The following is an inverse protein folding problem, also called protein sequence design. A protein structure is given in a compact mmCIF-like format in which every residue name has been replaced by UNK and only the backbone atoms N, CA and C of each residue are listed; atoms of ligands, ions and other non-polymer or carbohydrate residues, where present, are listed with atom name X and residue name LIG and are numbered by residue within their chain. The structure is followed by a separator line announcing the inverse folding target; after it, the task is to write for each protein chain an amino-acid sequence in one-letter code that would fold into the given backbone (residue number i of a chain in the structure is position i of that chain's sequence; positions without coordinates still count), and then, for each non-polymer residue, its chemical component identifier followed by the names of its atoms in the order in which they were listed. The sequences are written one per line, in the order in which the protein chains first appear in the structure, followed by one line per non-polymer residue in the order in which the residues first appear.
data_IF_067986163004
#
_entry.id   IF_067986163004
#
_cell.length_a   1.000
_cell.length_b   1.000
_cell.length_c   1.000
_cell.angle_alpha   90.00
_cell.angle_beta   90.00
_cell.angle_gamma   90.00
#
_symmetry.space_group_name_H-M   'P 1'
#
loop_
_entity.id
_entity.type
_entity.pdbx_description
1 polymer ?
#
# COMPACT_ATOMS: atom_id res chain seq x y z
N UNK A 1 -5.91 3.13 36.08
CA UNK A 1 -6.27 2.88 34.94
C UNK A 1 -4.87 3.37 33.81
N UNK A 2 -4.12 2.05 33.45
CA UNK A 2 -3.39 2.03 32.77
C UNK A 2 -3.72 2.50 31.05
N UNK A 3 -3.05 3.97 31.40
CA UNK A 3 -3.20 4.56 29.75
C UNK A 3 -2.15 3.34 28.75
N UNK A 4 -2.46 2.69 27.52
CA UNK A 4 -2.08 2.02 27.09
C UNK A 4 -1.47 2.66 26.23
N UNK A 5 -0.27 3.47 26.68
CA UNK A 5 0.86 3.79 25.69
C UNK A 5 1.13 2.61 24.28
N UNK A 6 -0.03 2.78 23.23
CA UNK A 6 0.45 1.95 22.21
C UNK A 6 2.01 2.29 21.15
N UNK A 7 3.44 1.90 21.95
CA UNK A 7 4.37 2.16 21.14
C UNK A 7 3.85 2.12 19.24
N UNK A 8 4.05 2.90 18.92
CA UNK A 8 2.95 3.27 17.11
C UNK A 8 4.98 3.21 16.83
N UNK A 9 4.92 1.15 15.73
CA UNK A 9 6.05 1.10 15.18
C UNK A 9 6.33 1.73 13.87
N UNK A 10 7.29 2.43 14.26
CA UNK A 10 7.95 3.04 12.91
C UNK A 10 8.66 2.04 11.67
N UNK A 11 8.27 1.59 10.59
CA UNK A 11 8.53 0.97 9.81
C UNK A 11 9.49 1.58 8.29
N UNK A 12 10.32 1.88 8.84
CA UNK A 12 11.45 2.22 7.32
C UNK A 12 11.30 1.41 5.69
N UNK A 13 11.26 0.41 6.14
CA UNK A 13 10.62 -0.17 5.23
C UNK A 13 9.58 -0.19 3.85
N UNK A 14 8.51 0.49 5.10
CA UNK A 14 7.14 0.36 4.40
C UNK A 14 7.21 1.97 3.80
N UNK A 15 6.37 1.59 2.73
CA UNK A 15 5.93 3.05 1.56
C UNK A 15 4.47 2.57 1.44
N UNK A 16 4.02 3.46 2.23
CA UNK A 16 2.17 3.39 2.36
C UNK A 16 1.29 4.50 1.14
N UNK A 17 0.78 3.69 0.22
CA UNK A 17 0.51 4.40 -0.71
C UNK A 17 -1.40 4.71 -0.41
N UNK A 18 -1.73 5.76 -0.39
CA UNK A 18 -3.11 6.67 -0.34
C UNK A 18 -4.02 7.54 -1.11
N UNK A 19 -4.76 7.82 -0.86
CA UNK A 19 -5.46 9.11 -2.23
C UNK A 19 -6.72 9.40 -1.98
N UNK A 20 -7.43 10.19 -2.67
CA UNK A 20 -8.28 11.17 -2.10
C UNK A 20 -9.65 10.47 -3.29
N UNK A 21 -9.70 8.88 -3.04
CA UNK A 21 -10.38 8.07 -3.91
C UNK A 21 -9.84 6.91 -4.95
N UNK A 22 -10.45 5.81 -4.92
CA UNK A 22 -10.84 5.17 -6.01
C UNK A 22 -10.45 6.08 -7.46
N UNK A 23 -10.12 4.48 -8.02
CA UNK A 23 -9.21 5.75 -9.63
C UNK A 23 -8.26 6.78 -9.98
N UNK A 24 -7.58 7.10 -8.46
CA UNK A 24 -6.84 8.33 -8.63
C UNK A 24 -5.51 8.26 -8.67
N UNK A 25 -5.39 6.66 -9.19
CA UNK A 25 -3.87 6.57 -9.77
C UNK A 25 -2.95 5.68 -8.74
N UNK A 26 -3.32 5.24 -7.73
CA UNK A 26 -3.03 4.49 -6.62
C UNK A 26 -1.61 3.37 -7.38
N UNK A 27 -2.51 2.46 -8.02
CA UNK A 27 -2.41 1.12 -8.57
C UNK A 27 -0.97 1.36 -9.53
N UNK A 28 -1.39 2.51 -10.55
CA UNK A 28 -0.50 2.57 -11.39
C UNK A 28 1.14 3.34 -11.47
N UNK A 29 0.60 4.00 -10.05
CA UNK A 29 2.00 4.32 -9.11
C UNK A 29 2.79 3.32 -8.80
N UNK A 30 1.98 2.76 -7.63
CA UNK A 30 2.65 1.46 -6.53
C UNK A 30 3.22 0.74 -8.42
N UNK A 31 2.63 0.08 -9.16
CA UNK A 31 3.30 -0.26 -10.61
C UNK A 31 4.70 0.45 -11.41
N UNK A 32 4.68 1.79 -11.41
CA UNK A 32 5.52 2.42 -11.67
C UNK A 32 6.84 2.15 -10.62
N UNK A 33 6.80 2.33 -9.54
CA UNK A 33 7.28 1.84 -8.45
C UNK A 33 8.52 0.29 -8.25
N UNK A 34 7.42 -0.19 -8.74
CA UNK A 34 7.75 -1.90 -8.86
C UNK A 34 8.99 -1.81 -9.78
N UNK A 35 8.33 -1.60 -11.19
CA UNK A 35 9.04 -1.43 -12.24
C UNK A 35 10.50 -1.06 -12.25
N UNK A 36 10.73 -0.09 -11.73
CA UNK A 36 11.68 1.04 -11.97
C UNK A 36 13.03 -0.04 -10.11
N UNK A 37 12.20 -0.21 -9.43
CA UNK A 37 13.02 -0.99 -8.26
C UNK A 37 12.84 -2.42 -8.28
N UNK A 38 12.44 -2.99 -8.81
CA UNK A 38 12.42 -4.51 -9.05
C UNK A 38 13.16 -4.88 -9.14
N UNK A 39 14.84 -4.77 -8.60
CA UNK A 39 16.13 -5.11 -8.50
C UNK A 39 16.00 -5.38 -6.90
N UNK A 40 15.13 -4.76 -5.81
CA UNK A 40 15.27 -4.82 -4.48
C UNK A 40 13.80 -5.88 -4.07
N UNK A 41 13.43 -6.93 -4.38
CA UNK A 41 12.48 -8.09 -4.37
C UNK A 41 11.78 -7.62 -3.43
N UNK A 42 10.86 -6.32 -4.33
CA UNK A 42 10.09 -5.51 -3.32
C UNK A 42 8.31 -6.18 -3.29
N UNK A 43 8.18 -6.76 -1.86
CA UNK A 43 6.48 -7.13 -1.43
C UNK A 43 5.39 -5.80 -1.71
N UNK A 44 4.13 -6.03 -2.39
CA UNK A 44 3.26 -5.56 -2.47
C UNK A 44 1.81 -6.07 -2.17
N UNK A 45 1.28 -5.28 -1.05
CA UNK A 45 -0.01 -5.21 -0.43
C UNK A 45 -0.85 -4.29 -0.81
N UNK A 46 -1.97 -4.77 -1.15
CA UNK A 46 -3.05 -4.33 -1.75
C UNK A 46 -4.46 -4.34 -0.24
N UNK A 47 -4.69 -3.46 0.20
CA UNK A 47 -5.70 -3.49 1.42
C UNK A 47 -6.97 -3.11 0.90
N UNK A 48 -7.82 -3.82 0.85
CA UNK A 48 -9.40 -3.46 0.66
C UNK A 48 -10.15 -3.38 2.16
N UNK A 49 -11.12 -2.87 2.13
CA UNK A 49 -12.36 -3.43 2.73
C UNK A 49 -13.35 -3.78 2.13
N UNK A 50 -13.64 -3.79 1.06
CA UNK A 50 -14.77 -4.46 0.22
C UNK A 50 -13.95 -6.39 -0.10
N UNK A 51 -15.28 -6.86 0.50
CA UNK A 51 -14.90 -8.28 0.17
C UNK A 51 -15.40 -9.09 -0.96
N UNK A 52 -14.28 -9.42 -1.70
CA UNK A 52 -14.75 -10.11 -2.86
C UNK A 52 -14.40 -11.55 -2.87
N UNK A 53 -14.89 -11.98 -3.77
CA UNK A 53 -14.64 -14.01 -3.84
C UNK A 53 -13.20 -14.17 -4.54
N UNK A 54 -12.68 -14.92 -3.48
CA UNK A 54 -11.22 -15.00 -4.49
C UNK A 54 -11.54 -15.60 -6.01
N UNK A 55 -10.25 -14.82 -6.59
CA UNK A 55 -10.15 -15.33 -7.73
C UNK A 55 -9.38 -16.29 -8.21
N UNK A 56 -9.09 -16.59 -9.24
CA UNK A 56 -8.49 -17.98 -9.63
C UNK A 56 -6.85 -17.43 -9.47
N UNK A 57 -5.77 -18.43 -8.81
CA UNK A 57 -4.76 -17.26 -8.51
C UNK A 57 -3.91 -16.58 -7.01
N UNK A 58 -5.31 -16.63 -6.68
CA UNK A 58 -5.56 -16.35 -5.01
C UNK A 58 -5.31 -17.67 -3.73
N UNK A 59 -3.79 -17.46 -3.15
CA UNK A 59 -3.64 -18.79 -2.52
C UNK A 59 -4.01 -18.17 -1.14
N UNK A 60 -4.99 -18.80 -0.39
CA UNK A 60 -5.39 -18.33 1.31
C UNK A 60 -4.51 -18.56 2.17
N UNK A 61 -3.76 -17.95 2.78
CA UNK A 61 -2.59 -17.94 3.58
C UNK A 61 -3.00 -17.55 5.28
N UNK A 62 -4.07 -16.52 5.33
CA UNK A 62 -4.66 -16.45 7.21
C UNK A 62 -5.95 -15.68 6.39
N UNK A 63 -7.34 -15.76 8.07
CA UNK A 63 -8.73 -15.36 8.04
C UNK A 63 -8.40 -14.90 9.58
N UNK A 64 -9.65 -14.33 10.13
CA UNK A 64 -9.90 -13.95 11.27
C UNK A 64 -11.32 -13.64 11.01
N UNK A 65 -12.22 -13.13 12.09
CA UNK A 65 -13.42 -12.34 11.67
C UNK A 65 -13.39 -10.94 11.83
N UNK A 66 -13.71 -10.64 10.29
CA UNK A 66 -13.60 -9.65 9.30
C UNK A 66 -12.01 -9.38 8.60
N UNK A 67 -11.64 -10.13 8.11
CA UNK A 67 -10.16 -10.25 8.16
C UNK A 67 -9.95 -11.63 7.33
N UNK A 68 -9.00 -11.38 5.89
CA UNK A 68 -8.57 -12.59 5.01
C UNK A 68 -7.50 -12.02 4.16
N UNK A 69 -6.27 -12.89 4.69
CA UNK A 69 -4.83 -12.37 3.65
C UNK A 69 -4.63 -13.55 2.84
N UNK A 70 -4.72 -13.39 1.17
CA UNK A 70 -4.26 -13.80 0.33
C UNK A 70 -2.81 -13.71 -0.56
N UNK A 71 -2.61 -14.55 -0.54
CA UNK A 71 -0.50 -14.10 -1.73
C UNK A 71 -1.37 -14.39 -2.71
N UNK A 72 -1.20 -13.62 -4.12
CA UNK A 72 -1.36 -13.51 -5.47
C UNK A 72 -0.30 -14.67 -6.21
N UNK A 73 -0.62 -15.50 -7.02
CA UNK A 73 0.09 -15.94 -8.02
C UNK A 73 -0.51 -15.40 -9.39
N UNK A 74 -0.93 -15.65 -10.04
CA UNK A 74 -2.04 -15.07 -11.21
C UNK A 74 -1.55 -13.85 -11.89
N UNK A 75 -0.87 -13.73 -13.09
CA UNK A 75 -0.32 -12.41 -13.55
C UNK A 75 -1.24 -12.46 -14.72
N UNK A 76 -2.35 -12.78 -14.81
CA UNK A 76 -3.64 -12.48 -16.41
C UNK A 76 -4.95 -11.55 -16.20
N UNK A 77 -4.82 -11.32 -14.79
CA UNK A 77 -6.12 -10.71 -14.46
C UNK A 77 -6.00 -9.10 -14.26
N UNK A 78 -7.16 -8.16 -14.03
CA UNK A 78 -6.81 -7.26 -14.29
C UNK A 78 -7.14 -6.09 -12.46
N UNK A 79 -6.82 -7.21 -11.50
CA UNK A 79 -7.22 -6.99 -9.87
C UNK A 79 -5.27 -6.29 -9.60
N UNK A 80 -5.43 -5.49 -9.00
CA UNK A 80 -4.86 -4.54 -8.50
C UNK A 80 -3.31 -5.73 -7.91
N UNK A 81 -3.22 -6.87 -7.03
CA UNK A 81 -2.50 -7.85 -6.90
C UNK A 81 -1.64 -8.20 -7.99
N UNK A 82 -2.76 -8.84 -9.40
CA UNK A 82 -2.21 -8.88 -10.23
C UNK A 82 -1.41 -8.20 -11.48
N UNK A 83 -1.78 -7.19 -11.52
CA UNK A 83 -0.73 -5.40 -11.50
C UNK A 83 0.36 -5.50 -10.98
N UNK A 84 0.57 -6.18 -10.20
CA UNK A 84 1.84 -5.87 -9.55
C UNK A 84 2.86 -6.72 -9.53
N UNK A 85 2.32 -8.15 -9.91
CA UNK A 85 2.91 -9.10 -10.58
C UNK A 85 3.54 -8.97 -12.18
N UNK A 86 2.46 -8.46 -12.69
CA UNK A 86 3.10 -7.94 -13.89
C UNK A 86 3.95 -6.60 -14.28
N UNK A 87 4.03 -6.04 -12.88
CA UNK A 87 4.99 -4.93 -12.77
C UNK A 87 6.28 -5.49 -12.69
N UNK A 88 6.26 -6.81 -11.87
CA UNK A 88 7.70 -7.60 -11.39
C UNK A 88 8.17 -7.42 -10.04
N UNK A 89 6.90 -7.58 -9.36
CA UNK A 89 7.15 -7.30 -7.59
C UNK A 89 7.74 -8.89 -7.31
N UNK A 90 8.13 -8.86 -6.67
CA UNK A 90 8.92 -10.06 -5.95
C UNK A 90 7.55 -11.25 -5.19
N UNK A 91 6.65 -10.58 -4.13
CA UNK A 91 5.54 -11.11 -3.90
C UNK A 91 4.55 -9.94 -3.88
N UNK A 92 3.48 -10.76 -3.83
CA UNK A 92 1.81 -9.73 -4.08
C UNK A 92 1.04 -10.17 -3.34
N UNK A 93 0.45 -9.30 -2.41
CA UNK A 93 -0.64 -9.88 -1.43
C UNK A 93 -1.88 -9.26 -1.45
N UNK A 94 -3.60 -9.90 -1.58
CA UNK A 94 -4.71 -9.08 -1.61
C UNK A 94 -4.76 -9.44 -0.47
N UNK A 95 -5.45 -8.65 0.52
CA UNK A 95 -6.11 -8.39 2.09
C UNK A 95 -7.05 -7.64 1.77
N UNK A 96 -8.39 -8.14 2.54
CA UNK A 96 -9.56 -7.89 3.26
C UNK A 96 -9.75 -7.42 4.74
N UNK A 97 -10.02 -6.26 4.50
CA UNK A 97 -10.13 -6.08 6.66
C UNK A 97 -10.93 -4.99 6.43
N UNK A 98 -12.27 -5.61 7.42
CA UNK A 98 -13.02 -4.41 8.29
C UNK A 98 -12.29 -3.09 9.21
N UNK A 99 -12.73 -2.17 9.40
CA UNK A 99 -11.67 -1.11 9.96
C UNK A 99 -11.93 -1.23 10.92
N UNK A 100 -12.97 -1.77 11.85
CA UNK A 100 -12.60 -2.51 13.14
C UNK A 100 -11.76 -3.48 13.98
N UNK A 101 -10.80 -4.44 12.41
CA UNK A 101 -9.91 -5.54 12.27
C UNK A 101 -8.84 -5.22 11.34
N UNK A 102 -8.58 -3.60 11.51
CA UNK A 102 -7.53 -3.23 11.11
C UNK A 102 -5.91 -3.43 11.80
N UNK A 103 -6.15 -3.71 12.85
CA UNK A 103 -5.11 -3.75 14.29
C UNK A 103 -4.59 -4.92 14.15
N UNK A 104 -5.60 -6.09 14.41
CA UNK A 104 -5.60 -7.60 14.19
C UNK A 104 -4.52 -8.14 13.13
N UNK A 105 -5.54 -7.57 11.89
CA UNK A 105 -5.04 -7.93 10.70
C UNK A 105 -4.05 -7.63 10.43
N UNK A 106 -3.17 -6.56 10.38
CA UNK A 106 -1.87 -5.80 10.64
C UNK A 106 -0.83 -7.15 11.53
N UNK A 107 -1.59 -7.28 12.75
CA UNK A 107 -0.25 -7.62 13.85
C UNK A 107 -0.24 -9.35 13.03
N UNK A 108 -1.05 -9.59 12.22
CA UNK A 108 -0.91 -11.01 11.38
C UNK A 108 -0.09 -10.81 9.88
N UNK A 109 -0.33 -9.88 9.37
CA UNK A 109 0.29 -9.54 7.99
C UNK A 109 1.45 -9.21 8.34
N UNK A 110 2.09 -8.65 9.63
CA UNK A 110 3.23 -8.28 9.84
C UNK A 110 4.29 -9.56 10.09
N UNK A 111 4.02 -10.72 10.49
CA UNK A 111 4.53 -11.77 10.39
C UNK A 111 4.33 -12.86 9.01
N UNK A 112 4.51 -11.73 7.72
CA UNK A 112 4.68 -12.71 6.38
C UNK A 112 5.60 -11.54 5.67
N UNK A 113 5.71 -10.48 6.35
CA UNK A 113 5.86 -9.05 5.55
C UNK A 113 7.66 -9.62 5.94
N UNK A 114 8.69 -9.16 4.67
CA UNK A 114 10.00 -9.20 5.25
C UNK A 114 10.30 -7.75 5.91
N UNK A 115 11.27 -8.19 6.87
CA UNK A 115 11.90 -6.88 7.58
C UNK A 115 12.89 -5.66 7.12
N UNK A 116 13.82 -6.69 6.52
CA UNK A 116 14.52 -5.94 5.44
C UNK A 116 14.66 -5.59 3.89
N UNK A 117 13.62 -5.76 3.41
CA UNK A 117 13.18 -5.84 1.98
C UNK A 117 12.21 -4.47 1.78
N UNK A 118 12.05 -3.55 0.81
CA UNK A 118 11.12 -2.78 0.49
C UNK A 118 9.56 -3.52 0.56
N UNK A 119 8.45 -3.11 1.13
CA UNK A 119 7.14 -3.05 1.13
C UNK A 119 6.31 -1.87 0.35
N UNK A 120 5.68 -2.36 -0.21
CA UNK A 120 5.04 -1.10 -0.46
C UNK A 120 3.39 -1.83 -0.30
N UNK A 121 2.54 -0.78 0.53
CA UNK A 121 1.19 -0.49 0.98
C UNK A 121 0.04 -0.11 0.20
N UNK A 122 -0.48 -0.48 -0.78
CA UNK A 122 -2.39 0.25 -0.89
C UNK A 122 -3.00 0.21 0.33
N UNK A 123 -3.46 1.17 0.88
CA UNK A 123 -4.27 1.28 1.93
C UNK A 123 -4.83 3.03 2.04
N UNK A 124 -6.19 3.13 2.38
CA UNK A 124 -6.32 4.49 2.18
C UNK A 124 -6.79 4.32 4.45
N UNK A 125 -6.65 3.80 5.04
CA UNK A 125 -6.82 3.64 6.30
C UNK A 125 -5.80 3.11 7.43
N UNK A 126 -4.45 2.56 6.77
CA UNK A 126 -3.62 1.91 7.34
C UNK A 126 -2.68 3.20 8.08
N UNK A 127 -2.45 4.69 7.92
CA UNK A 127 -1.95 5.32 8.16
C UNK A 127 -2.76 5.47 9.44
N UNK A 128 -3.48 5.15 9.72
CA UNK A 128 -4.07 5.35 11.49
C UNK A 128 -3.19 4.54 12.35
N UNK A 129 -2.96 3.61 12.03
CA UNK A 129 -2.39 2.29 13.39
C UNK A 129 -0.86 2.09 13.05
N UNK A 130 -0.08 2.87 12.02
CA UNK A 130 1.48 2.99 11.78
C UNK A 130 2.09 3.99 11.50
N UNK A 131 3.25 3.82 11.72
CA UNK A 131 4.13 4.89 10.69
C UNK A 131 5.20 4.34 9.66
N UNK A 132 4.74 4.76 8.80
CA UNK A 132 5.53 4.13 7.60
C UNK A 132 6.88 4.69 7.49
N UNK A 133 7.82 4.66 6.77
CA UNK A 133 8.96 5.42 5.91
C UNK A 133 8.92 6.07 5.41
N UNK A 134 7.91 5.71 4.26
CA UNK A 134 7.30 7.16 3.55
C UNK A 134 5.75 6.75 3.69
N UNK A 135 4.91 8.05 3.39
CA UNK A 135 3.62 7.84 3.18
C UNK A 135 3.60 8.67 1.87
N UNK A 136 2.52 8.12 1.00
CA UNK A 136 2.18 9.60 -0.35
C UNK A 136 0.81 9.06 -0.63
N UNK A 137 0.21 10.56 -0.44
CA UNK A 137 -0.93 10.29 -1.16
C UNK A 137 -1.26 10.90 -2.37
N UNK A 138 -2.39 10.13 -3.21
CA UNK A 138 -2.84 10.38 -4.36
C UNK A 138 -4.00 11.56 -4.91
N UNK A 139 -3.27 12.54 -5.32
CA UNK A 139 -5.01 13.33 -5.54
C UNK A 139 -5.04 13.28 -6.87
N UNK A 140 -6.36 13.66 -7.40
CA UNK A 140 -6.45 13.84 -8.86
C UNK A 140 -6.13 15.42 -9.14
N UNK A 141 -5.67 15.52 -10.96
CA UNK A 141 -5.18 17.65 -10.77
C UNK A 141 -6.34 17.88 -10.67
N UNK A 142 -7.86 17.24 -11.36
CA UNK A 142 -9.22 18.35 -10.88
C UNK A 142 -9.85 18.33 -9.31
N UNK A 143 -9.14 17.61 -9.11
CA UNK A 143 -9.53 17.36 -7.29
C UNK A 143 -8.29 17.85 -6.23
N UNK A 144 -7.71 18.73 -6.64
CA UNK A 144 -6.67 18.95 -5.47
C UNK A 144 -7.17 19.80 -4.28
N UNK A 145 -8.57 20.53 -4.51
CA UNK A 145 -9.05 21.28 -3.56
C UNK A 145 -9.55 20.53 -2.61
N UNK A 146 -10.53 19.64 -3.04
CA UNK A 146 -11.28 18.37 -2.31
C UNK A 146 -10.60 17.39 -1.87
N UNK A 147 -9.54 17.26 -2.94
CA UNK A 147 -8.88 15.79 -2.40
C UNK A 147 -7.63 15.69 -0.57
N UNK A 148 -7.53 17.45 -0.66
CA UNK A 148 -6.93 17.68 0.60
C UNK A 148 -7.60 17.79 1.51
N UNK A 149 -9.13 18.05 1.59
CA UNK A 149 -9.92 18.17 3.13
C UNK A 149 -10.07 16.31 3.17
N UNK A 150 -9.75 15.89 2.38
CA UNK A 150 -9.89 14.11 2.42
C UNK A 150 -8.85 13.25 4.04
N UNK A 151 -7.84 14.16 4.19
CA UNK A 151 -6.78 13.30 4.69
C UNK A 151 -6.96 14.21 6.45
N UNK A 152 -6.67 12.73 6.94
CA UNK A 152 -6.54 12.81 8.38
C UNK A 152 -5.18 12.89 9.33
N UNK A 153 -4.29 13.26 8.27
CA UNK A 153 -3.12 13.07 8.76
C UNK A 153 -1.96 13.32 7.67
N UNK A 154 -0.95 14.49 7.67
CA UNK A 154 -0.19 14.83 6.63
C UNK A 154 0.71 13.74 6.46
N UNK A 155 0.83 13.80 4.73
CA UNK A 155 1.22 12.70 4.03
C UNK A 155 2.59 13.11 4.19
N UNK A 156 3.69 12.46 4.25
CA UNK A 156 5.35 12.60 3.48
C UNK A 156 5.26 13.60 2.36
N UNK A 157 4.43 13.13 1.33
CA UNK A 157 4.67 13.80 0.01
C UNK A 157 3.12 13.60 -0.20
N UNK A 158 2.39 14.53 -1.21
CA UNK A 158 1.38 14.68 -2.47
C UNK A 158 1.50 14.20 -3.48
N UNK A 159 1.44 13.79 -4.92
CA UNK A 159 1.18 13.42 -5.64
C UNK A 159 0.25 13.82 -6.80
N UNK A 160 0.36 14.46 -7.36
CA UNK A 160 -1.27 14.58 -8.29
C UNK A 160 -1.11 14.13 -9.89
N UNK A 161 -1.73 13.48 -9.43
CA UNK A 161 -2.34 12.57 -11.05
C UNK A 161 -3.45 13.36 -12.04
N UNK A 162 -2.60 13.27 -13.29
CA UNK A 162 -3.96 13.90 -14.15
C UNK A 162 -4.45 12.33 -15.12
N UNK A 163 -4.08 10.91 -14.75
CA UNK A 163 -4.43 10.31 -15.14
C UNK A 163 -3.32 9.38 -16.38
N UNK A 164 -2.55 10.19 -16.98
CA UNK A 164 -1.50 9.27 -17.38
C UNK A 164 0.04 9.58 -17.07
N UNK A 165 0.63 10.68 -16.26
CA UNK A 165 1.59 11.18 -15.55
C UNK A 165 0.86 11.48 -14.20
N UNK A 166 2.46 11.50 -13.50
CA UNK A 166 2.47 11.58 -11.77
C UNK A 166 3.19 13.02 -11.81
N UNK A 167 2.82 14.21 -10.65
CA UNK A 167 3.67 14.95 -10.08
C UNK A 167 3.57 15.11 -8.91
N UNK A 168 5.07 15.08 -8.33
CA UNK A 168 6.19 14.91 -8.86
C UNK A 168 6.33 13.22 -9.47
N UNK A 169 7.17 12.65 -10.56
CA UNK A 169 7.01 11.42 -10.69
C UNK A 169 7.50 10.79 -9.62
N UNK A 170 6.93 9.32 -10.06
CA UNK A 170 8.40 8.00 -9.16
C UNK A 170 9.35 8.11 -9.13
N UNK A 171 10.08 8.40 -9.60
CA UNK A 171 11.59 8.51 -9.84
C UNK A 171 12.31 9.33 -8.24
N UNK A 172 11.31 10.15 -7.52
CA UNK A 172 11.54 10.68 -6.27
C UNK A 172 11.71 9.89 -5.45
N UNK A 173 10.91 8.26 -5.33
CA UNK A 173 10.94 7.34 -4.36
C UNK A 173 11.97 6.40 -4.93
N UNK A 174 12.84 6.37 -3.77
CA UNK A 174 14.11 5.35 -3.74
C UNK A 174 14.13 4.75 -2.35
N UNK A 175 14.82 3.40 -2.34
CA UNK A 175 15.44 2.36 -1.29
C UNK A 175 16.38 1.92 -1.11
N UNK A 176 16.70 2.72 -0.28
CA UNK A 176 18.62 2.71 0.47
C UNK A 176 18.04 2.08 1.96
N UNK A 177 18.66 1.06 2.37
CA UNK A 177 18.01 0.85 3.70
C UNK A 177 16.81 1.10 4.20
N UNK A 178 15.87 1.97 3.54
CA UNK A 178 14.68 2.47 4.56
C UNK A 178 14.42 3.37 2.54
N UNK A 179 13.34 3.31 2.85
CA UNK A 179 11.98 4.28 1.81
C UNK A 179 12.65 5.47 2.20
N UNK A 180 12.92 6.64 0.94
CA UNK A 180 13.75 8.05 0.76
C UNK A 180 12.70 8.98 -0.28
N UNK A 181 13.07 9.97 -0.05
CA UNK A 181 12.18 11.13 -1.22
C UNK A 181 13.73 11.25 -1.96
N UNK A 182 13.95 11.32 -3.21
CA UNK A 182 15.14 11.99 -3.63
C UNK A 182 14.42 13.32 -4.09
N UNK A 183 15.95 14.32 -3.14
CA UNK A 183 15.26 15.95 -3.49
C UNK A 183 16.11 16.43 -4.73
#
# INVERSE_FOLDING_TARGET
MKEDFFTVDTYKNILLISGAGRQVGKTAFVCQIISKLKIHQITAVKISPHFHDPTPGLIHLSKGKGWIINKESNQKNSKDSSLYLQAGVYKSYYVQAEKNCLIEMFEKLKNILPENSPVIIESARLLKIIIPGISVYIIKDNSIETGKDKLNSKPNITIISNGKTFIPDSEIIIFDQGWKIRN
#
